data_IF_886782027248
#
_entry.id   IF_886782027248
#
_cell.length_a   1.000
_cell.length_b   1.000
_cell.length_c   1.000
_cell.angle_alpha   90.00
_cell.angle_beta   90.00
_cell.angle_gamma   90.00
#
_symmetry.space_group_name_H-M   'P 1'
#
loop_
_entity.id
_entity.type
_entity.pdbx_description
1 polymer ?
#
# COMPACT_ATOMS: atom_id res chain seq x y z
N UNK A 1 -13.69 5.92 11.60
CA UNK A 1 -11.97 6.61 11.93
C UNK A 1 -11.84 7.11 9.94
N UNK A 2 -11.95 6.18 8.93
CA UNK A 2 -10.89 6.79 7.59
C UNK A 2 -11.92 8.25 7.33
N UNK A 3 -13.19 8.15 7.11
CA UNK A 3 -13.51 8.97 6.80
C UNK A 3 -13.41 10.20 7.53
N UNK A 4 -12.67 10.55 8.67
CA UNK A 4 -12.53 11.58 9.27
C UNK A 4 -11.08 12.17 9.68
N UNK A 5 -10.57 11.48 8.94
CA UNK A 5 -8.63 11.74 8.67
C UNK A 5 -8.40 12.85 8.06
N UNK A 6 -7.36 13.82 8.11
CA UNK A 6 -7.21 14.67 7.52
C UNK A 6 -6.05 14.56 6.59
N UNK A 7 -6.21 13.48 5.71
CA UNK A 7 -4.82 12.71 4.86
C UNK A 7 -5.55 11.44 4.15
N UNK A 8 -4.78 11.45 2.84
CA UNK A 8 -5.43 10.02 1.75
C UNK A 8 -5.43 8.36 2.57
N UNK A 9 -6.07 7.71 2.24
CA UNK A 9 -6.52 6.56 3.28
C UNK A 9 -6.48 5.25 2.33
N UNK A 10 -5.17 4.71 2.39
CA UNK A 10 -4.92 3.26 1.64
C UNK A 10 -6.07 2.02 2.17
N UNK A 11 -6.76 1.45 1.48
CA UNK A 11 -7.71 0.38 2.01
C UNK A 11 -6.84 -1.23 1.52
N UNK A 12 -6.19 -1.84 2.01
CA UNK A 12 -5.81 -3.16 1.99
C UNK A 12 -6.94 -4.19 1.17
N UNK A 13 -6.64 -4.79 -0.05
CA UNK A 13 -7.76 -5.82 -0.22
C UNK A 13 -7.22 -7.11 0.72
N UNK A 14 -8.75 -8.08 0.86
CA UNK A 14 -8.52 -8.73 1.98
C UNK A 14 -7.39 -10.22 2.00
N UNK A 15 -7.19 -10.97 2.78
CA UNK A 15 -5.64 -11.53 3.06
C UNK A 15 -6.35 -12.79 1.92
N UNK A 16 -7.72 -13.07 1.36
CA UNK A 16 -7.90 -13.82 0.85
C UNK A 16 -7.47 -13.18 -1.13
N UNK A 17 -7.47 -12.12 -1.00
CA UNK A 17 -6.94 -11.47 -1.85
C UNK A 17 -8.48 -10.60 -2.40
N UNK A 18 -9.32 -10.95 -1.89
CA UNK A 18 -11.00 -9.96 -2.19
C UNK A 18 -10.73 -8.62 -2.07
N UNK A 19 -10.80 -7.80 -3.12
CA UNK A 19 -11.25 -6.36 -3.31
C UNK A 19 -12.25 -5.89 -2.87
N UNK A 20 -13.42 -6.92 -2.85
CA UNK A 20 -15.05 -5.81 -2.45
C UNK A 20 -14.46 -5.58 -1.27
N UNK A 21 -13.66 -5.96 -0.28
CA UNK A 21 -13.55 -5.44 1.06
C UNK A 21 -12.91 -4.40 0.94
N UNK A 22 -11.57 -3.96 0.12
CA UNK A 22 -11.13 -2.71 0.43
C UNK A 22 -12.04 -1.57 -0.52
N UNK A 23 -12.85 -1.91 -1.79
CA UNK A 23 -13.68 -0.85 -2.44
C UNK A 23 -14.97 -0.98 -1.55
N UNK A 24 -15.61 -1.75 -0.27
CA UNK A 24 -15.99 -1.16 0.10
C UNK A 24 -16.23 -0.50 1.31
N UNK A 25 -14.99 -0.29 2.11
CA UNK A 25 -14.28 -0.09 2.53
C UNK A 25 -14.49 1.62 2.37
N UNK A 26 -13.58 1.60 1.27
CA UNK A 26 -13.18 3.26 0.21
C UNK A 26 -14.67 4.05 0.33
N UNK A 27 -15.62 3.05 -0.54
CA UNK A 27 -17.20 3.57 -0.83
C UNK A 27 -17.57 4.12 0.94
N UNK A 28 -17.62 3.64 1.85
CA UNK A 28 -17.89 3.81 2.94
C UNK A 28 -17.18 4.97 3.45
N UNK A 29 -15.55 5.31 3.55
CA UNK A 29 -14.65 5.87 4.12
C UNK A 29 -15.14 7.73 3.34
N UNK A 30 -16.05 7.42 2.10
CA UNK A 30 -15.83 8.60 1.24
C UNK A 30 -17.38 9.60 1.60
N UNK A 31 -18.13 8.46 2.56
CA UNK A 31 -19.06 9.31 2.93
C UNK A 31 -19.08 9.91 4.46
N UNK A 32 -20.28 10.61 4.78
CA UNK A 32 -20.04 11.49 6.28
C UNK A 32 -20.65 10.34 7.51
N UNK A 33 -20.01 10.18 8.17
CA UNK A 33 -20.61 9.63 9.65
C UNK A 33 -21.12 10.15 10.73
N UNK A 34 -21.31 9.89 11.55
CA UNK A 34 -21.98 10.10 12.80
C UNK A 34 -21.14 8.53 14.00
N UNK A 35 -20.27 9.01 14.90
CA UNK A 35 -20.31 7.58 15.65
C UNK A 35 -19.73 8.46 16.78
N UNK A 36 -19.58 6.97 18.18
CA UNK A 36 -18.88 7.84 19.82
C UNK A 36 -17.54 7.91 19.37
N UNK A 37 -16.64 8.97 19.79
CA UNK A 37 -15.60 8.52 19.61
C UNK A 37 -14.95 9.55 21.52
N UNK A 38 -13.49 10.04 21.11
CA UNK A 38 -12.42 10.44 22.17
C UNK A 38 -12.47 12.23 21.43
N UNK A 39 -12.60 13.05 22.36
CA UNK A 39 -12.16 14.71 21.47
C UNK A 39 -10.60 14.72 22.12
N UNK A 40 -10.17 15.17 22.02
CA UNK A 40 -8.71 15.85 22.15
C UNK A 40 -8.84 16.25 23.92
N UNK A 41 -9.83 16.45 24.62
CA UNK A 41 -9.57 16.35 26.01
C UNK A 41 -9.50 15.07 26.95
N UNK A 42 -10.19 14.15 25.89
CA UNK A 42 -10.18 13.02 26.43
C UNK A 42 -11.81 12.45 26.80
N UNK A 43 -12.88 13.05 26.93
CA UNK A 43 -13.90 12.91 26.61
C UNK A 43 -14.32 12.20 25.43
N UNK A 44 -15.50 11.21 26.24
CA UNK A 44 -16.40 10.66 25.11
C UNK A 44 -17.60 11.91 24.45
N UNK A 45 -17.29 11.90 23.42
CA UNK A 45 -18.29 12.38 22.78
C UNK A 45 -19.17 11.88 21.21
N UNK A 46 -20.00 12.48 20.51
CA UNK A 46 -20.22 12.14 19.58
C UNK A 46 -19.51 12.96 18.33
N UNK A 47 -18.76 11.98 17.30
CA UNK A 47 -18.34 13.14 16.45
C UNK A 47 -18.94 12.72 15.04
N UNK A 48 -18.79 13.48 14.06
CA UNK A 48 -19.29 13.55 12.85
C UNK A 48 -18.28 14.17 11.86
N UNK A 49 -18.25 13.37 10.73
CA UNK A 49 -17.13 13.50 9.58
C UNK A 49 -17.62 14.44 8.79
N UNK A 50 -17.07 14.40 7.65
CA UNK A 50 -17.59 14.86 6.25
C UNK A 50 -17.57 13.84 5.70
N UNK A 51 -16.67 12.27 5.51
CA UNK A 51 -16.95 11.99 4.70
C UNK A 51 -14.67 12.26 4.26
N UNK A 52 -13.98 11.13 3.54
CA UNK A 52 -12.91 11.01 3.18
C UNK A 52 -12.64 10.48 1.46
N UNK A 53 -12.82 11.51 0.28
CA UNK A 53 -12.95 11.32 -1.13
C UNK A 53 -11.65 10.62 -1.58
N UNK A 54 -10.52 11.01 -0.34
CA UNK A 54 -8.50 10.74 -0.74
C UNK A 54 -8.66 9.41 -0.81
N UNK A 55 -9.91 8.42 -1.09
CA UNK A 55 -9.26 6.89 -0.92
C UNK A 55 -8.47 6.06 -2.25
N UNK A 56 -7.67 4.80 -1.55
CA UNK A 56 -7.37 4.38 -2.77
C UNK A 56 -6.85 2.93 -2.32
N UNK A 57 -7.01 2.21 -3.41
CA UNK A 57 -6.79 0.38 -2.89
C UNK A 57 -5.30 -0.07 -2.88
N UNK A 58 -4.78 -0.79 -2.18
CA UNK A 58 -3.36 -1.34 -2.02
C UNK A 58 -3.54 -2.87 -2.10
N UNK A 59 -3.06 -3.62 -3.30
CA UNK A 59 -2.70 -4.75 -3.99
C UNK A 59 -1.58 -5.30 -3.31
N UNK A 60 -1.96 -6.30 -2.01
CA UNK A 60 -0.98 -6.61 -1.14
C UNK A 60 -0.87 -8.42 -0.83
N UNK A 61 -1.47 -8.58 -2.62
CA UNK A 61 -1.56 -10.55 -2.45
C UNK A 61 -3.05 -10.96 -1.71
N UNK A 62 -2.73 -12.35 -1.48
CA UNK A 62 -3.64 -13.22 -0.93
C UNK A 62 -3.10 -14.59 -1.18
N UNK A 63 -3.93 -15.29 -1.15
CA UNK A 63 -3.93 -17.21 -1.66
C UNK A 63 -2.85 -17.19 -2.86
N UNK A 64 -2.57 -15.85 -3.40
CA UNK A 64 -2.00 -15.55 -4.86
C UNK A 64 -1.51 -14.22 -4.71
N UNK A 65 -0.14 -13.71 -5.23
CA UNK A 65 0.16 -12.35 -5.82
C UNK A 65 -0.81 -11.86 -6.74
N UNK A 66 -0.84 -10.35 -6.51
CA UNK A 66 -1.95 -9.69 -7.49
C UNK A 66 -1.39 -8.27 -7.79
N UNK A 67 -0.26 -8.48 -8.48
CA UNK A 67 0.23 -7.01 -8.97
C UNK A 67 0.57 -7.21 -10.25
N UNK A 68 0.33 -8.29 -11.05
CA UNK A 68 0.08 -8.66 -12.32
C UNK A 68 -0.67 -7.40 -13.05
N UNK A 69 -0.41 -7.17 -14.64
CA UNK A 69 -0.99 -6.29 -15.47
C UNK A 69 -2.75 -6.84 -15.58
N UNK A 70 -2.98 -7.70 -15.31
CA UNK A 70 -4.15 -8.61 -15.05
C UNK A 70 -4.58 -8.26 -13.46
N UNK A 71 -4.13 -8.71 -12.71
CA UNK A 71 -4.70 -8.18 -11.61
C UNK A 71 -5.06 -6.64 -11.62
N UNK A 72 -4.02 -5.99 -12.07
CA UNK A 72 -4.27 -4.30 -11.88
C UNK A 72 -5.63 -3.73 -13.00
N UNK A 73 -5.53 -4.57 -14.16
CA UNK A 73 -6.79 -4.66 -14.73
C UNK A 73 -8.10 -5.12 -14.16
N UNK A 74 -8.12 -6.08 -13.73
CA UNK A 74 -9.32 -6.13 -12.67
C UNK A 74 -9.91 -5.42 -11.40
N UNK A 75 -8.98 -4.56 -10.85
CA UNK A 75 -9.13 -4.51 -9.78
C UNK A 75 -9.38 -2.59 -10.34
N UNK A 76 -9.06 -2.27 -11.71
CA UNK A 76 -9.55 -1.24 -12.24
C UNK A 76 -10.74 -1.18 -12.59
N UNK A 77 -11.60 -2.14 -12.92
CA UNK A 77 -12.64 -2.56 -13.80
C UNK A 77 -13.62 -2.78 -12.66
N UNK A 78 -13.41 -3.36 -11.12
CA UNK A 78 -14.21 -3.22 -10.45
C UNK A 78 -14.36 -1.99 -9.72
N UNK A 79 -12.94 -1.43 -9.56
CA UNK A 79 -13.04 0.15 -8.96
C UNK A 79 -14.47 1.01 -9.28
N UNK A 80 -14.19 1.58 -11.07
CA UNK A 80 -14.93 1.93 -12.21
C UNK A 80 -16.65 1.32 -12.10
N UNK A 81 -16.68 -0.19 -11.96
CA UNK A 81 -18.00 -0.37 -11.49
C UNK A 81 -18.66 -0.24 -10.48
N UNK A 82 -18.07 0.25 -9.32
CA UNK A 82 -18.36 0.42 -8.01
C UNK A 82 -18.42 2.20 -7.92
N UNK A 83 -18.11 2.65 -9.35
CA UNK A 83 -18.49 4.30 -9.34
C UNK A 83 -17.37 5.52 -8.74
N UNK A 84 -16.23 4.47 -8.95
CA UNK A 84 -14.93 5.06 -7.81
C UNK A 84 -13.72 5.64 -9.08
N UNK A 85 -12.93 6.14 -9.20
CA UNK A 85 -11.50 6.73 -10.05
C UNK A 85 -11.12 5.63 -9.16
N UNK A 86 -10.26 4.59 -10.37
CA UNK A 86 -8.91 3.91 -9.80
C UNK A 86 -7.68 4.38 -9.33
N UNK A 87 -7.57 3.97 -8.21
CA UNK A 87 -5.99 4.31 -7.87
C UNK A 87 -5.42 3.70 -7.21
N UNK A 88 -4.69 2.83 -7.00
CA UNK A 88 -4.14 1.99 -6.90
C UNK A 88 -2.36 1.88 -6.17
N UNK A 89 -2.12 1.36 -5.48
CA UNK A 89 -0.90 1.02 -4.88
C UNK A 89 -0.30 -0.25 -4.54
N UNK A 90 0.53 -0.63 -4.82
CA UNK A 90 1.12 -1.78 -4.87
C UNK A 90 2.10 -2.31 -3.63
N UNK A 91 1.57 -2.81 -2.74
CA UNK A 91 2.41 -3.83 -1.60
C UNK A 91 3.33 -4.70 -2.00
N UNK A 92 4.66 -4.23 -2.32
CA UNK A 92 5.67 -5.28 -2.98
C UNK A 92 5.82 -6.06 -2.18
N UNK A 93 5.80 -6.35 -0.91
CA UNK A 93 5.95 -7.51 0.62
C UNK A 93 5.32 -8.36 0.61
N UNK A 94 4.39 -9.00 1.46
CA UNK A 94 3.30 -9.47 2.31
C UNK A 94 2.75 -10.94 1.18
N UNK A 95 1.37 -10.61 0.48
CA UNK A 95 1.36 -11.66 0.08
C UNK A 95 2.33 -11.39 -1.36
N UNK A 96 2.15 -10.16 -2.16
CA UNK A 96 3.25 -10.37 -3.33
C UNK A 96 4.81 -10.47 -3.18
N UNK A 97 5.06 -10.70 -2.12
CA UNK A 97 6.36 -11.56 -1.99
C UNK A 97 6.34 -12.85 -1.70
N UNK A 98 5.44 -13.82 -1.53
CA UNK A 98 4.66 -14.54 -0.72
C UNK A 98 6.00 -14.97 0.47
N UNK A 99 6.02 -13.68 1.05
CA UNK A 99 6.68 -13.44 2.46
C UNK A 99 8.34 -14.12 2.08
N UNK A 100 8.43 -13.62 1.13
CA UNK A 100 9.89 -14.07 1.04
C UNK A 100 10.59 -12.12 0.12
N UNK A 101 11.11 -11.69 1.74
CA UNK A 101 11.30 -9.93 1.23
C UNK A 101 12.70 -9.81 0.18
N UNK A 102 13.41 -10.72 -0.40
CA UNK A 102 14.25 -10.66 -1.25
C UNK A 102 13.31 -10.45 -3.16
N UNK A 103 12.26 -10.56 -3.05
CA UNK A 103 11.58 -10.91 -4.00
C UNK A 103 10.45 -9.02 -4.18
N UNK A 104 10.85 -8.56 -3.68
CA UNK A 104 10.47 -7.10 -3.30
C UNK A 104 10.57 -6.20 -4.74
N UNK A 105 12.34 -6.41 -4.76
CA UNK A 105 12.42 -5.72 -6.13
C UNK A 105 11.86 -5.87 -7.44
N UNK A 106 11.66 -7.40 -7.59
CA UNK A 106 10.97 -8.15 -8.59
C UNK A 106 9.47 -7.65 -8.91
N UNK A 107 8.79 -7.50 -7.48
CA UNK A 107 7.29 -7.18 -7.30
C UNK A 107 7.27 -5.59 -8.07
N UNK A 108 8.18 -4.59 -7.36
CA UNK A 108 8.44 -3.69 -7.70
C UNK A 108 8.75 -2.92 -9.42
N UNK A 109 9.48 -3.74 -9.91
CA UNK A 109 10.00 -3.75 -11.56
C UNK A 109 9.12 -3.94 -12.28
N UNK A 110 8.42 -5.20 -11.92
CA UNK A 110 7.04 -5.53 -12.37
C UNK A 110 6.11 -4.35 -12.63
N UNK A 111 5.86 -3.81 -11.81
CA UNK A 111 4.79 -2.76 -11.50
C UNK A 111 5.34 -1.48 -12.27
N UNK A 112 6.76 -1.65 -12.20
CA UNK A 112 7.44 0.03 -13.14
C UNK A 112 7.19 -0.76 -14.03
N UNK A 113 7.30 -1.80 -15.25
CA UNK A 113 7.22 -2.14 -16.35
C UNK A 113 5.40 -1.62 -16.87
N UNK A 114 4.78 -1.98 -16.04
CA UNK A 114 2.82 -1.51 -16.09
C UNK A 114 3.08 -0.48 -16.21
N UNK A 115 3.66 0.91 -16.04
CA UNK A 115 3.71 2.54 -15.83
C UNK A 115 4.35 2.50 -16.87
N UNK A 116 5.51 2.02 -17.11
CA UNK A 116 5.89 2.49 -18.65
C UNK A 116 5.19 2.23 -19.67
N UNK A 117 4.57 0.73 -20.14
CA UNK A 117 3.46 1.06 -20.86
C UNK A 117 2.08 1.17 -20.84
N UNK A 118 2.30 2.71 -20.15
CA UNK A 118 1.36 3.28 -19.93
C UNK A 118 -0.34 3.22 -18.77
N UNK A 119 0.23 2.39 -17.83
CA UNK A 119 -0.70 2.37 -16.78
C UNK A 119 -0.64 3.60 -16.31
N UNK A 120 -1.78 4.44 -15.86
CA UNK A 120 -2.37 5.52 -15.51
C UNK A 120 -2.59 5.35 -13.56
N UNK A 121 -3.43 4.61 -13.31
CA UNK A 121 -4.20 4.36 -12.19
C UNK A 121 -3.06 3.40 -11.03
N UNK A 122 -1.99 3.15 -11.62
CA UNK A 122 -1.07 2.67 -10.30
C UNK A 122 -0.51 3.98 -9.74
N UNK A 123 -0.64 4.77 -8.50
CA UNK A 123 -0.10 5.95 -7.77
C UNK A 123 0.95 5.44 -6.98
N UNK A 124 1.19 4.43 -6.69
CA UNK A 124 2.21 4.36 -5.73
C UNK A 124 2.72 2.56 -5.65
N UNK A 125 3.86 2.54 -4.72
CA UNK A 125 4.20 1.28 -3.86
C UNK A 125 4.48 1.51 -2.90
N UNK A 126 4.47 0.03 -2.03
CA UNK A 126 5.02 0.17 -0.49
C UNK A 126 5.91 -0.95 -0.49
N UNK A 127 7.39 -0.21 0.12
CA UNK A 127 7.95 -1.17 0.51
C UNK A 127 8.89 -1.32 1.93
N UNK A 128 8.47 -2.79 2.10
CA UNK A 128 9.29 -2.85 3.79
C UNK A 128 10.40 -3.45 3.65
N UNK A 129 11.50 -1.74 3.95
CA UNK A 129 12.93 -1.89 4.01
C UNK A 129 13.23 -1.05 5.48
N UNK A 130 14.53 -1.78 5.63
CA UNK A 130 15.51 -0.99 7.10
C UNK A 130 16.73 -1.11 7.25
N UNK A 131 17.44 -0.66 7.93
CA UNK A 131 18.73 -0.40 7.96
C UNK A 131 19.65 -1.99 7.40
N UNK A 132 19.25 -2.59 7.86
CA UNK A 132 19.84 -4.19 7.48
C UNK A 132 18.19 -5.27 7.27
N UNK A 133 18.84 -6.22 6.77
CA UNK A 133 17.74 -7.02 6.10
C UNK A 133 17.13 -8.05 6.71
N UNK A 134 16.01 -8.52 6.59
CA UNK A 134 16.04 -9.58 7.01
C UNK A 134 14.74 -9.16 8.44
N UNK A 135 14.90 -10.23 9.65
CA UNK A 135 14.08 -9.90 10.89
C UNK A 135 14.91 -11.05 11.95
N UNK A 136 14.33 -10.25 12.97
CA UNK A 136 14.44 -10.70 14.66
C UNK A 136 13.38 -11.10 15.31
N UNK A 137 13.21 -11.75 16.51
CA UNK A 137 12.66 -11.93 17.10
C UNK A 137 12.54 -11.03 18.32
N UNK A 138 11.21 -10.69 18.62
CA UNK A 138 10.79 -9.91 19.53
C UNK A 138 10.93 -10.46 20.43
N UNK A 139 11.44 -11.53 21.06
CA UNK A 139 11.32 -12.36 22.53
C UNK A 139 12.45 -12.19 22.99
N UNK A 140 13.78 -12.11 22.40
CA UNK A 140 14.76 -12.24 22.90
C UNK A 140 15.31 -11.07 23.65
N UNK A 141 16.46 -10.75 24.48
CA UNK A 141 16.61 -9.81 25.14
C UNK A 141 17.22 -8.35 24.50
N UNK A 142 16.79 -7.18 24.85
CA UNK A 142 17.24 -6.37 24.00
C UNK A 142 18.94 -5.87 24.25
N UNK A 143 19.78 -6.11 24.71
CA UNK A 143 20.97 -6.64 24.65
C UNK A 143 21.34 -7.43 23.41
N UNK A 144 20.77 -8.56 23.11
CA UNK A 144 21.21 -9.32 21.80
C UNK A 144 20.48 -8.95 20.51
N UNK A 145 19.34 -8.15 20.65
CA UNK A 145 18.99 -6.91 19.18
C UNK A 145 19.80 -6.81 18.67
N UNK A 146 19.85 -7.41 16.98
CA UNK A 146 20.45 -6.23 15.85
C UNK A 146 19.98 -5.02 16.12
N UNK A 147 20.86 -3.89 15.90
CA UNK A 147 20.61 -2.69 15.33
C UNK A 147 19.70 -3.02 14.12
N UNK A 148 19.04 -1.91 13.82
CA UNK A 148 18.51 -2.25 12.36
C UNK A 148 17.86 -3.02 11.38
N UNK A 149 17.51 -4.44 12.52
CA UNK A 149 16.61 -5.35 11.92
C UNK A 149 15.23 -5.43 12.25
N UNK A 150 14.76 -5.16 11.39
CA UNK A 150 13.22 -5.97 12.05
C UNK A 150 12.64 -6.77 12.96
N UNK A 151 11.60 -6.37 13.88
CA UNK A 151 11.68 -7.30 14.77
C UNK A 151 9.68 -8.18 14.03
N UNK A 152 9.84 -7.93 13.43
CA UNK A 152 8.64 -8.24 12.67
C UNK A 152 8.34 -8.69 11.57
N UNK A 153 7.76 -8.55 10.22
CA UNK A 153 7.96 -8.85 9.07
C UNK A 153 9.43 -8.34 8.50
N UNK A 154 10.65 -9.50 7.59
CA UNK A 154 11.79 -9.52 7.03
C UNK A 154 11.55 -8.12 5.86
N UNK A 155 12.59 -7.68 6.12
CA UNK A 155 12.93 -6.08 5.40
C UNK A 155 14.03 -6.69 4.45
N UNK A 156 13.74 -5.54 3.09
CA UNK A 156 15.14 -5.52 2.48
C UNK A 156 15.90 -4.62 3.21
N UNK A 157 17.22 -4.26 3.27
CA UNK A 157 17.97 -3.68 3.60
C UNK A 157 18.45 -2.06 2.93
N UNK A 158 19.34 -1.38 3.57
CA UNK A 158 19.35 -0.18 2.92
C UNK A 158 20.14 0.29 1.56
N UNK A 159 20.82 -0.48 1.20
CA UNK A 159 21.74 -0.77 0.35
C UNK A 159 20.82 -1.13 -1.25
N UNK A 160 20.03 -2.32 -0.44
CA UNK A 160 19.02 -2.98 -1.83
C UNK A 160 17.99 -1.85 -1.82
N UNK A 161 17.63 -1.03 -0.99
CA UNK A 161 16.15 0.23 -1.32
C UNK A 161 16.73 1.30 -1.77
N UNK A 162 18.11 1.74 -1.81
CA UNK A 162 18.54 2.92 -2.58
C UNK A 162 18.76 2.80 -3.91
N UNK A 163 19.46 1.40 -4.20
CA UNK A 163 19.25 1.37 -5.59
C UNK A 163 18.01 0.66 -5.97
N UNK A 164 17.31 0.24 -5.82
CA UNK A 164 15.99 0.13 -6.04
C UNK A 164 15.12 1.33 -6.54
N UNK A 165 15.04 2.54 -5.68
CA UNK A 165 14.32 3.88 -5.61
C UNK A 165 15.47 4.67 -6.72
N UNK A 166 16.53 4.94 -7.18
CA UNK A 166 17.27 4.88 -8.31
C UNK A 166 16.74 4.55 -9.31
N UNK A 167 16.88 3.22 -9.56
CA UNK A 167 16.54 2.36 -10.87
C UNK A 167 15.15 2.85 -11.11
N UNK A 168 14.43 2.69 -10.09
CA UNK A 168 12.89 2.71 -10.33
C UNK A 168 13.12 4.42 -11.25
N UNK A 169 13.73 5.56 -10.61
CA UNK A 169 13.43 6.87 -10.87
C UNK A 169 13.94 6.89 -12.39
N UNK A 170 15.29 6.54 -12.47
CA UNK A 170 15.71 6.44 -13.95
C UNK A 170 14.73 6.14 -14.67
N UNK A 171 13.90 5.15 -14.56
CA UNK A 171 13.24 4.30 -15.66
C UNK A 171 11.59 4.83 -15.92
N UNK A 172 11.18 5.67 -14.87
CA UNK A 172 10.27 6.57 -15.18
C UNK A 172 9.80 7.85 -14.68
N UNK A 173 10.96 8.30 -14.42
CA UNK A 173 10.60 10.31 -13.88
C UNK A 173 10.17 10.55 -15.76
N UNK A 174 10.52 9.90 -16.94
CA UNK A 174 9.96 10.97 -18.05
C UNK A 174 8.61 10.33 -18.44
N UNK A 175 7.92 9.83 -17.82
CA UNK A 175 6.74 8.75 -17.84
C UNK A 175 6.15 9.44 -17.12
N UNK A 176 6.50 9.62 -15.47
CA UNK A 176 5.63 10.43 -14.42
C UNK A 176 5.57 11.92 -15.17
N UNK A 177 6.76 12.53 -15.10
CA UNK A 177 6.41 13.74 -15.98
C UNK A 177 5.06 14.31 -16.68
N UNK A 178 5.14 13.22 -17.48
CA UNK A 178 3.91 13.32 -18.50
C UNK A 178 2.50 12.89 -18.25
N UNK A 179 2.52 12.42 -16.70
CA UNK A 179 1.16 12.16 -15.86
C UNK A 179 0.65 13.62 -15.32
N UNK A 180 1.97 15.10 -15.32
CA UNK A 180 1.52 16.19 -14.78
C UNK A 180 0.98 17.22 -15.46
N UNK A 181 1.33 16.76 -16.86
CA UNK A 181 0.87 17.68 -18.26
C UNK A 181 -0.45 17.53 -18.63
#
# INVERSE_FOLDING_TARGET
>A
MASGLSMPVGFKNGTDGSLATAINAMRAAAMPHRFVGINQAGQVCLLQTQGNPDGHVILRGGKAPNYSPADVAQCEKEMEQAGLRPALMVDCSHGNSNKDYRRQPAVAESVVAQIKDGNRSIIGLMIESNIHEGNQSSEQPRSAMKYGVSVTDACISWETTDALLREIHKDINGQLATRLA
#
